data_IF_902432051165
#
_entry.id   IF_902432051165
#
_cell.length_a   1.000
_cell.length_b   1.000
_cell.length_c   1.000
_cell.angle_alpha   90.00
_cell.angle_beta   90.00
_cell.angle_gamma   90.00
#
_symmetry.space_group_name_H-M   'P 1'
#
loop_
_entity.id
_entity.type
_entity.pdbx_description
1 polymer ?
#
# COMPACT_ATOMS: atom_id res chain seq x y z
N UNK A 1 -11.06 -30.13 13.77
CA UNK A 1 -10.01 -28.99 13.68
C UNK A 1 -9.07 -29.25 12.26
N UNK A 2 -9.55 -29.09 11.45
CA UNK A 2 -9.51 -29.61 9.86
C UNK A 2 -7.96 -29.57 9.96
N UNK A 3 -6.83 -30.53 9.51
CA UNK A 3 -5.63 -30.49 10.14
C UNK A 3 -5.10 -29.53 8.18
N UNK A 4 -5.62 -29.60 7.58
CA UNK A 4 -5.60 -28.31 6.77
C UNK A 4 -5.35 -26.97 6.97
N UNK A 5 -5.99 -26.66 7.63
CA UNK A 5 -5.50 -25.00 8.18
C UNK A 5 -4.86 -24.76 8.73
N UNK A 6 -3.83 -25.82 9.81
CA UNK A 6 -2.57 -25.41 10.48
C UNK A 6 -2.00 -25.54 9.54
N UNK A 7 -1.59 -26.21 8.54
CA UNK A 7 -0.08 -26.56 7.92
C UNK A 7 0.16 -25.34 7.29
N UNK A 8 -0.28 -23.97 6.50
CA UNK A 8 0.57 -22.76 6.58
C UNK A 8 0.54 -22.39 7.54
N UNK A 9 -0.29 -21.90 9.31
CA UNK A 9 0.79 -21.41 10.04
C UNK A 9 2.07 -22.59 10.85
N UNK A 10 1.96 -23.53 10.22
CA UNK A 10 2.53 -24.49 10.80
C UNK A 10 3.90 -24.53 10.07
N UNK A 11 3.87 -23.83 8.85
CA UNK A 11 5.36 -24.15 8.25
C UNK A 11 5.96 -22.32 8.60
N UNK A 12 5.30 -21.60 9.00
CA UNK A 12 5.67 -20.24 9.36
C UNK A 12 6.01 -20.30 10.54
N UNK A 13 5.20 -20.94 11.25
CA UNK A 13 6.40 -21.42 12.82
C UNK A 13 7.37 -21.91 12.89
N UNK A 14 7.77 -23.01 11.95
CA UNK A 14 8.88 -23.48 11.99
C UNK A 14 9.96 -22.91 10.93
N UNK A 15 9.09 -21.77 9.98
CA UNK A 15 10.53 -20.52 9.19
C UNK A 15 10.80 -19.41 10.66
N UNK A 16 10.06 -19.11 11.34
CA UNK A 16 10.74 -18.14 12.42
C UNK A 16 11.29 -18.89 14.02
N UNK A 17 11.41 -20.58 13.84
CA UNK A 17 11.99 -21.02 14.48
C UNK A 17 13.11 -21.13 14.01
N UNK A 18 13.44 -21.35 12.60
CA UNK A 18 14.68 -21.99 11.69
C UNK A 18 15.70 -20.09 11.39
N UNK A 19 14.58 -19.17 11.46
CA UNK A 19 15.49 -17.77 11.21
C UNK A 19 16.02 -17.67 13.26
N UNK A 20 15.51 -18.51 14.30
CA UNK A 20 16.23 -17.94 15.52
C UNK A 20 17.55 -19.23 15.47
N UNK A 21 17.26 -19.96 14.62
CA UNK A 21 18.20 -20.66 15.02
C UNK A 21 19.68 -20.69 14.26
N UNK A 22 19.69 -19.66 13.02
CA UNK A 22 20.74 -19.28 12.28
C UNK A 22 21.81 -18.87 12.92
N UNK A 23 21.78 -18.14 14.40
CA UNK A 23 23.20 -17.61 14.60
C UNK A 23 23.94 -18.95 15.34
N UNK A 24 23.04 -20.28 15.77
CA UNK A 24 23.88 -20.96 16.60
C UNK A 24 24.17 -22.36 15.53
N UNK A 25 23.61 -22.36 14.46
CA UNK A 25 23.50 -23.35 13.39
C UNK A 25 24.38 -22.99 12.10
N UNK A 26 24.47 -21.63 11.67
CA UNK A 26 25.44 -21.09 10.50
C UNK A 26 27.16 -21.44 11.15
N UNK A 27 27.75 -21.21 12.21
CA UNK A 27 28.77 -21.00 12.49
C UNK A 27 28.97 -22.12 11.95
N UNK A 28 28.98 -23.72 12.46
CA UNK A 28 29.05 -25.35 12.24
C UNK A 28 28.72 -25.53 11.30
N UNK A 29 27.71 -24.76 10.21
CA UNK A 29 27.16 -25.89 8.96
C UNK A 29 28.35 -25.66 7.77
N UNK A 30 28.52 -26.88 6.90
CA UNK A 30 29.24 -26.28 5.80
C UNK A 30 28.28 -25.61 4.91
N UNK A 31 29.51 -25.30 4.03
CA UNK A 31 28.71 -23.87 3.07
C UNK A 31 27.63 -24.65 2.44
N UNK A 32 27.75 -25.96 1.56
CA UNK A 32 26.53 -26.86 1.01
C UNK A 32 25.25 -26.41 1.76
N UNK A 33 25.04 -26.95 3.15
CA UNK A 33 24.16 -26.97 3.74
C UNK A 33 23.51 -25.69 4.43
N UNK A 34 24.50 -24.43 4.33
CA UNK A 34 23.88 -23.55 4.33
C UNK A 34 22.87 -22.77 3.56
N UNK A 35 23.29 -23.21 1.61
CA UNK A 35 22.73 -22.78 0.99
C UNK A 35 21.19 -23.83 1.00
N UNK A 36 21.48 -25.38 1.21
CA UNK A 36 20.02 -26.18 1.01
C UNK A 36 19.53 -25.44 2.57
N UNK A 37 19.88 -24.89 3.63
CA UNK A 37 18.89 -23.96 4.49
C UNK A 37 18.43 -22.59 3.93
N UNK A 38 19.07 -21.87 3.14
CA UNK A 38 18.49 -21.13 2.92
C UNK A 38 17.05 -21.38 1.59
N UNK A 39 17.74 -22.28 0.73
CA UNK A 39 16.72 -22.54 -0.56
C UNK A 39 15.52 -23.22 0.30
N UNK A 40 15.51 -24.24 1.09
CA UNK A 40 14.65 -24.45 2.03
C UNK A 40 13.66 -23.54 3.01
N UNK A 41 14.34 -22.79 3.43
CA UNK A 41 13.34 -21.47 3.95
C UNK A 41 13.12 -20.91 3.45
N UNK A 42 13.21 -20.62 1.76
CA UNK A 42 12.59 -19.64 0.78
C UNK A 42 11.35 -20.29 -0.28
N UNK A 43 11.99 -22.03 -0.02
CA UNK A 43 10.38 -22.75 -1.21
C UNK A 43 9.87 -22.84 0.08
N UNK A 44 10.11 -22.65 1.32
CA UNK A 44 8.40 -23.17 2.25
C UNK A 44 7.92 -21.78 2.27
N UNK A 45 8.15 -20.73 2.10
CA UNK A 45 7.34 -19.32 1.86
C UNK A 45 6.57 -19.42 0.34
N UNK A 46 7.26 -19.92 -0.55
CA UNK A 46 6.21 -19.51 -1.78
C UNK A 46 5.57 -21.19 -1.61
N UNK A 47 5.73 -21.70 -0.55
CA UNK A 47 4.36 -23.05 -0.55
C UNK A 47 3.45 -22.90 0.24
N UNK A 48 3.65 -22.08 1.58
CA UNK A 48 2.75 -22.08 2.85
C UNK A 48 1.78 -20.78 1.92
N UNK A 49 2.21 -19.58 1.23
CA UNK A 49 1.42 -18.57 0.53
C UNK A 49 0.86 -19.23 -0.95
N UNK A 50 0.92 -20.23 -1.47
CA UNK A 50 0.47 -21.18 -2.31
C UNK A 50 -0.81 -21.91 -1.62
N UNK A 51 -0.49 -22.85 -0.21
CA UNK A 51 -1.78 -23.23 0.23
C UNK A 51 -2.37 -22.51 0.68
N UNK A 52 -1.91 -21.42 1.49
CA UNK A 52 -3.18 -20.65 1.75
C UNK A 52 -4.15 -20.20 0.82
N UNK A 53 -3.26 -19.36 0.00
CA UNK A 53 -4.79 -19.40 -1.38
C UNK A 53 -5.33 -20.20 -1.80
N UNK A 54 -5.12 -20.97 -2.33
CA UNK A 54 -5.38 -22.47 -2.90
C UNK A 54 -6.26 -23.20 -1.95
N UNK A 55 -6.40 -23.14 -0.33
CA UNK A 55 -7.16 -23.54 0.22
C UNK A 55 -8.27 -22.46 1.11
N UNK A 56 -8.31 -21.29 0.59
CA UNK A 56 -8.76 -19.98 1.40
C UNK A 56 -8.68 -20.16 2.83
N UNK A 57 -7.63 -20.69 3.18
CA UNK A 57 -7.71 -21.05 4.91
C UNK A 57 -6.73 -19.73 5.41
N UNK A 58 -6.97 -18.44 5.22
CA UNK A 58 -6.05 -17.33 5.99
C UNK A 58 -6.31 -17.59 7.68
N UNK A 59 -5.67 -18.22 8.48
CA UNK A 59 -5.83 -17.69 9.73
C UNK A 59 -5.58 -16.55 10.76
N UNK A 60 -5.93 -15.92 11.51
CA UNK A 60 -5.67 -14.57 12.03
C UNK A 60 -4.41 -14.98 12.73
N UNK A 61 -3.69 -16.18 13.08
CA UNK A 61 -2.59 -16.10 13.95
C UNK A 61 -1.77 -15.92 12.46
N UNK A 62 -1.38 -16.88 11.19
CA UNK A 62 -1.06 -17.21 10.07
C UNK A 62 -0.54 -16.12 9.82
N UNK A 63 -1.61 -14.51 9.27
CA UNK A 63 -1.89 -13.20 9.38
C UNK A 63 -0.82 -12.70 9.89
N UNK A 64 -0.57 -12.60 11.23
CA UNK A 64 0.61 -11.73 12.02
C UNK A 64 2.27 -12.84 11.99
N UNK A 65 2.10 -13.80 11.79
CA UNK A 65 3.55 -14.75 11.76
C UNK A 65 4.33 -14.68 10.59
N UNK A 66 3.39 -14.81 9.28
CA UNK A 66 4.29 -14.77 8.29
C UNK A 66 4.67 -13.79 7.92
N UNK A 67 4.37 -12.50 8.11
CA UNK A 67 5.30 -11.51 7.87
C UNK A 67 6.89 -11.33 8.62
N UNK A 68 6.71 -11.57 9.98
CA UNK A 68 7.32 -11.40 10.75
C UNK A 68 8.53 -12.88 10.49
N UNK A 69 8.31 -14.09 10.52
CA UNK A 69 9.15 -15.04 10.09
C UNK A 69 9.38 -14.87 8.71
N UNK A 70 8.94 -14.09 7.18
CA UNK A 70 9.34 -14.01 6.51
C UNK A 70 10.63 -13.00 6.45
N UNK A 71 10.46 -11.82 7.13
CA UNK A 71 10.86 -10.47 7.39
C UNK A 71 12.91 -10.92 8.33
N UNK A 72 12.71 -11.88 9.40
CA UNK A 72 13.34 -12.21 9.92
C UNK A 72 14.22 -13.31 9.47
N UNK A 73 14.09 -14.41 8.77
CA UNK A 73 14.37 -15.49 8.24
C UNK A 73 15.28 -15.14 7.19
N UNK A 74 14.45 -13.78 6.42
CA UNK A 74 15.64 -12.98 5.06
C UNK A 74 16.93 -12.26 5.78
N UNK A 75 16.18 -11.38 7.07
CA UNK A 75 17.24 -10.92 7.24
C UNK A 75 18.57 -11.55 8.26
N UNK A 76 18.13 -12.11 8.82
CA UNK A 76 19.13 -13.13 10.14
C UNK A 76 19.78 -14.35 8.57
N UNK A 77 18.96 -14.94 8.04
CA UNK A 77 20.33 -15.59 6.81
C UNK A 77 21.13 -14.40 6.38
N UNK A 78 20.96 -13.56 5.39
CA UNK A 78 21.51 -12.68 4.62
C UNK A 78 23.06 -11.95 5.63
N UNK A 79 22.63 -11.77 6.60
CA UNK A 79 23.23 -11.34 7.53
C UNK A 79 24.57 -12.40 7.82
N UNK A 80 23.58 -13.04 8.65
CA UNK A 80 25.36 -14.50 8.43
C UNK A 80 25.64 -14.93 7.03
N UNK A 81 25.15 -15.22 6.25
CA UNK A 81 25.73 -15.14 4.57
C UNK A 81 26.90 -13.60 4.37
N UNK A 82 26.62 -12.45 4.73
CA UNK A 82 27.50 -11.56 4.74
C UNK A 82 28.89 -11.60 5.34
N UNK A 83 28.66 -12.34 6.43
CA UNK A 83 30.19 -12.55 6.75
C UNK A 83 30.86 -13.90 6.67
N UNK A 84 30.11 -14.97 6.10
CA UNK A 84 31.06 -16.11 5.49
C UNK A 84 30.60 -16.48 3.97
N UNK A 85 30.11 -15.59 3.40
CA UNK A 85 29.72 -15.95 1.71
C UNK A 85 30.58 -14.66 1.16
N UNK A 86 30.08 -13.32 1.38
CA UNK A 86 30.31 -12.73 0.30
C UNK A 86 29.62 -11.10 1.43
N UNK A 87 30.69 -10.50 1.76
CA UNK A 87 30.05 -9.16 2.57
C UNK A 87 29.84 -8.18 2.00
N UNK A 88 29.28 -8.00 0.10
CA UNK A 88 28.48 -6.72 -0.56
C UNK A 88 27.07 -7.74 0.38
N UNK A 89 26.31 -8.48 0.41
CA UNK A 89 25.43 -8.98 0.74
C UNK A 89 25.41 -7.98 1.88
N UNK A 90 26.06 -7.65 2.51
CA UNK A 90 25.21 -6.47 3.89
C UNK A 90 24.69 -5.51 3.17
N UNK A 91 24.56 -5.04 2.18
CA UNK A 91 24.46 -3.63 1.40
C UNK A 91 22.63 -4.18 1.23
N UNK A 92 22.38 -5.59 0.70
CA UNK A 92 20.95 -5.81 0.25
C UNK A 92 20.32 -6.04 2.08
N UNK A 93 20.75 -6.64 3.08
CA UNK A 93 20.76 -6.71 4.24
C UNK A 93 20.17 -4.94 4.81
N UNK A 94 20.94 -3.76 4.58
CA UNK A 94 20.74 -2.49 4.83
C UNK A 94 19.73 -2.32 4.16
N UNK A 95 19.16 -2.56 2.68
CA UNK A 95 17.95 -2.24 1.94
C UNK A 95 16.91 -2.27 2.73
N UNK A 96 16.65 -3.92 2.64
CA UNK A 96 15.85 -4.79 3.40
C UNK A 96 15.28 -4.40 4.91
N UNK A 97 16.37 -4.18 5.58
CA UNK A 97 16.21 -3.63 6.77
C UNK A 97 15.44 -2.01 7.13
N UNK A 98 16.03 -1.24 5.96
CA UNK A 98 15.51 0.29 5.69
C UNK A 98 13.93 -0.43 5.30
N UNK A 99 13.49 -0.97 4.34
CA UNK A 99 12.36 -1.28 3.91
C UNK A 99 11.27 -1.15 4.68
N UNK A 100 11.95 -2.13 5.48
CA UNK A 100 11.05 -3.12 6.84
C UNK A 100 10.20 -1.79 7.57
N UNK A 101 11.94 -1.02 8.02
CA UNK A 101 12.01 0.34 8.72
C UNK A 101 10.66 1.54 8.95
N UNK A 102 10.74 1.74 7.19
CA UNK A 102 9.77 2.50 6.56
C UNK A 102 8.54 1.94 6.79
N UNK A 103 8.09 0.73 6.08
CA UNK A 103 6.73 0.29 6.33
C UNK A 103 6.28 0.35 8.00
N UNK A 104 6.96 -0.28 8.87
CA UNK A 104 6.37 -0.15 10.06
C UNK A 104 5.99 1.07 10.85
N UNK A 105 7.19 2.56 10.37
CA UNK A 105 6.47 3.86 10.55
C UNK A 105 5.99 4.30 10.00
N UNK A 106 5.68 4.12 8.76
CA UNK A 106 4.70 4.11 8.06
C UNK A 106 3.12 3.84 8.64
N UNK A 107 2.99 2.59 9.52
CA UNK A 107 2.12 1.90 10.27
C UNK A 107 1.77 2.50 11.46
N UNK A 108 2.46 2.84 11.73
CA UNK A 108 2.55 3.71 13.51
C UNK A 108 1.80 4.72 12.96
N UNK A 109 2.68 5.56 12.11
CA UNK A 109 1.83 6.90 11.38
C UNK A 109 0.41 6.53 11.39
N UNK A 110 0.37 6.03 10.67
CA UNK A 110 -1.46 5.38 9.99
C UNK A 110 -2.08 5.23 11.30
N UNK A 111 -1.92 4.23 12.16
CA UNK A 111 -2.53 3.99 13.67
C UNK A 111 -2.87 5.61 14.57
N UNK A 112 -1.60 6.33 14.45
CA UNK A 112 -2.33 7.32 15.24
C UNK A 112 -3.10 8.28 14.68
N UNK A 113 -2.84 8.53 13.49
CA UNK A 113 -3.85 9.19 12.65
C UNK A 113 -5.28 8.95 12.67
N UNK A 114 -5.50 7.78 12.83
CA UNK A 114 -6.97 7.15 12.97
C UNK A 114 -7.82 7.37 14.47
N UNK A 115 -6.90 7.73 15.40
CA UNK A 115 -7.01 8.09 16.72
C UNK A 115 -7.35 6.78 17.69
N UNK A 116 -6.91 5.61 16.52
CA UNK A 116 -7.13 4.23 17.27
C UNK A 116 -5.63 4.37 18.40
N UNK A 117 -6.31 4.27 19.63
CA UNK A 117 -5.44 3.71 20.82
C UNK A 117 -5.34 2.39 20.98
N UNK A 118 -4.19 2.47 20.71
CA UNK A 118 -3.59 1.05 20.57
C UNK A 118 -3.52 0.10 21.72
N UNK A 119 -3.56 1.08 23.02
CA UNK A 119 -3.46 0.81 24.09
C UNK A 119 -4.85 -0.62 24.33
N UNK A 120 -6.16 -0.21 23.77
CA UNK A 120 -7.29 -0.86 23.84
C UNK A 120 -7.55 -2.16 22.96
N UNK A 121 -6.41 -2.13 21.87
CA UNK A 121 -6.45 -3.07 20.82
C UNK A 121 -6.00 -4.79 21.44
N UNK A 122 -6.92 -5.53 21.64
CA UNK A 122 -6.18 -7.23 21.65
C UNK A 122 -4.99 -7.30 20.58
N UNK A 123 -3.94 -7.81 20.92
CA UNK A 123 -2.51 -8.23 20.21
C UNK A 123 -2.86 -8.71 18.82
N UNK A 124 -4.03 -9.31 18.58
CA UNK A 124 -4.29 -9.64 16.67
C UNK A 124 -5.53 -8.88 16.38
N UNK A 125 -5.98 -7.79 16.93
CA UNK A 125 -5.93 -6.88 16.16
C UNK A 125 -5.35 -5.39 15.85
N UNK A 126 -4.26 -5.77 16.75
CA UNK A 126 -3.08 -4.66 16.37
C UNK A 126 -2.40 -5.18 14.70
N UNK A 127 -2.62 -6.33 14.58
CA UNK A 127 -1.43 -6.78 13.94
C UNK A 127 -2.32 -6.92 12.88
N UNK A 128 -3.50 -7.28 12.54
CA UNK A 128 -4.88 -7.45 11.60
C UNK A 128 -4.65 -5.13 10.53
N UNK A 129 -4.68 -4.94 11.59
CA UNK A 129 -4.58 -2.80 11.38
C UNK A 129 -3.48 -3.28 10.89
N UNK A 130 -1.80 -3.41 11.30
CA UNK A 130 -0.63 -3.06 10.92
C UNK A 130 -0.65 -3.94 9.59
N UNK A 131 -0.94 -5.14 9.34
CA UNK A 131 -0.66 -5.53 7.98
C UNK A 131 -1.80 -4.80 6.71
N UNK A 132 -2.69 -4.73 7.25
CA UNK A 132 -3.97 -4.26 6.15
C UNK A 132 -3.13 -2.52 6.22
N UNK A 133 -2.66 -1.94 6.90
CA UNK A 133 -1.96 -0.57 6.59
C UNK A 133 -0.58 -0.61 6.02
N UNK A 134 0.25 -1.75 6.12
CA UNK A 134 1.71 -1.73 5.54
C UNK A 134 1.01 -2.27 4.27
N UNK A 135 0.07 -2.91 3.47
CA UNK A 135 -0.10 -3.17 2.79
C UNK A 135 -0.75 -2.80 1.45
N UNK A 136 -1.07 -1.04 2.44
CA UNK A 136 -1.72 0.09 1.35
C UNK A 136 -0.86 0.84 0.78
N UNK A 137 0.24 0.54 0.83
CA UNK A 137 1.56 1.13 -0.08
C UNK A 137 1.59 0.43 -1.47
N UNK A 138 1.55 1.80 -2.10
CA UNK A 138 1.04 1.28 -3.78
C UNK A 138 2.32 0.43 -4.41
N UNK A 139 2.87 -0.14 -4.04
CA UNK A 139 4.68 -0.58 -4.53
C UNK A 139 4.39 -1.86 -5.18
N UNK A 140 2.94 -2.22 -5.54
CA UNK A 140 3.37 -3.99 -6.08
C UNK A 140 4.20 -4.70 -6.92
N UNK A 141 4.24 -3.83 -7.99
CA UNK A 141 5.00 -4.25 -9.19
C UNK A 141 6.69 -4.34 -9.08
N UNK A 142 6.79 -2.96 -8.53
CA UNK A 142 8.07 -2.72 -8.39
C UNK A 142 8.90 -3.89 -6.89
N UNK A 143 8.47 -4.04 -5.98
CA UNK A 143 8.52 -4.60 -4.73
C UNK A 143 8.74 -6.30 -5.34
N UNK A 144 8.04 -6.66 -6.20
CA UNK A 144 8.21 -8.03 -6.61
C UNK A 144 9.00 -8.74 -7.89
N UNK A 145 9.43 -7.37 -8.76
CA UNK A 145 10.67 -7.78 -9.72
C UNK A 145 11.79 -8.00 -8.62
N UNK A 146 11.97 -6.59 -7.40
CA UNK A 146 13.12 -6.73 -7.22
C UNK A 146 13.75 -7.65 -5.90
N UNK A 147 12.14 -8.73 -5.70
CA UNK A 147 12.65 -9.81 -4.36
C UNK A 147 13.33 -10.81 -5.32
N UNK A 148 12.60 -10.49 -6.66
CA UNK A 148 12.63 -12.02 -8.24
C UNK A 148 14.52 -11.84 -7.84
N UNK A 149 15.19 -10.86 -8.29
CA UNK A 149 16.60 -10.34 -8.89
C UNK A 149 17.28 -10.84 -6.97
N UNK A 150 16.86 -10.16 -6.04
CA UNK A 150 17.65 -10.31 -4.58
C UNK A 150 17.56 -11.77 -4.51
N UNK A 151 16.36 -12.66 -4.58
CA UNK A 151 16.61 -14.21 -4.29
C UNK A 151 17.44 -14.83 -5.75
N UNK A 152 17.88 -14.37 -5.96
CA UNK A 152 18.71 -14.80 -7.35
C UNK A 152 20.00 -14.38 -7.07
N UNK A 153 20.46 -13.24 -6.70
CA UNK A 153 22.04 -12.54 -6.38
C UNK A 153 22.08 -13.48 -5.27
N UNK A 154 21.24 -13.66 -4.20
CA UNK A 154 22.07 -14.76 -2.81
C UNK A 154 22.13 -16.02 -3.02
N UNK A 155 21.24 -16.31 -4.31
CA UNK A 155 21.30 -17.74 -4.42
C UNK A 155 22.82 -17.91 -5.17
N UNK A 156 22.79 -17.48 -6.50
CA UNK A 156 24.41 -17.24 -6.60
C UNK A 156 25.60 -16.99 -6.20
N UNK A 157 25.37 -16.41 -4.75
CA UNK A 157 26.62 -16.25 -3.97
C UNK A 157 26.39 -17.40 -3.26
N UNK A 158 25.49 -18.09 -2.82
CA UNK A 158 25.91 -19.27 -2.36
C UNK A 158 26.05 -20.13 -3.36
N UNK A 159 26.27 -20.58 -4.28
CA UNK A 159 26.77 -20.67 -5.55
C UNK A 159 28.19 -20.94 -5.58
N UNK A 160 28.21 -19.47 -5.72
CA UNK A 160 29.87 -19.15 -5.57
C UNK A 160 30.53 -19.64 -4.75
N UNK A 161 30.51 -20.26 -3.60
CA UNK A 161 30.83 -20.80 -2.36
C UNK A 161 31.26 -22.12 -3.05
N UNK A 162 30.75 -22.73 -3.43
CA UNK A 162 30.77 -24.49 -4.18
C UNK A 162 31.85 -24.62 -5.20
N UNK A 163 31.53 -22.78 -6.35
CA UNK A 163 32.30 -22.96 -7.55
C UNK A 163 32.81 -21.82 -7.63
N UNK A 164 34.43 -21.71 -7.41
CA UNK A 164 35.13 -20.21 -6.80
C UNK A 164 34.89 -19.21 -8.01
N UNK A 165 34.94 -19.94 -9.60
CA UNK A 165 34.99 -18.85 -10.82
C UNK A 165 33.53 -18.15 -10.68
N UNK A 166 32.86 -18.44 -10.06
CA UNK A 166 31.41 -17.08 -9.46
C UNK A 166 31.42 -16.41 -8.90
N UNK A 167 32.39 -16.08 -8.01
CA UNK A 167 32.67 -15.22 -7.11
C UNK A 167 32.59 -13.49 -7.77
N UNK A 168 32.89 -13.25 -8.81
CA UNK A 168 33.57 -12.35 -9.25
C UNK A 168 31.91 -11.64 -10.37
N UNK A 169 31.39 -13.03 -10.83
CA UNK A 169 29.78 -12.55 -11.19
C UNK A 169 28.66 -12.37 -10.41
N UNK A 170 29.08 -13.18 -9.10
CA UNK A 170 28.04 -13.14 -7.95
C UNK A 170 28.15 -11.84 -7.19
N UNK A 171 29.44 -11.03 -6.79
CA UNK A 171 29.80 -9.88 -6.19
C UNK A 171 28.96 -9.06 -7.67
N UNK A 172 29.44 -8.89 -8.62
CA UNK A 172 28.74 -7.94 -9.73
C UNK A 172 27.27 -7.82 -9.51
N UNK A 173 26.63 -8.91 -9.20
CA UNK A 173 25.57 -9.21 -9.68
C UNK A 173 24.58 -8.33 -8.26
N UNK A 174 25.48 -8.90 -6.93
CA UNK A 174 25.14 -7.98 -5.65
C UNK A 174 25.14 -7.09 -5.86
N UNK A 175 26.32 -6.03 -5.99
CA UNK A 175 26.18 -4.78 -6.70
C UNK A 175 25.22 -4.09 -7.40
N UNK A 176 25.11 -5.02 -8.42
CA UNK A 176 23.32 -4.36 -9.59
C UNK A 176 22.26 -4.26 -8.32
N UNK A 177 22.30 -5.84 -7.43
CA UNK A 177 20.80 -5.27 -6.98
C UNK A 177 20.97 -4.54 -5.73
N UNK A 178 21.81 -4.29 -5.17
CA UNK A 178 22.02 -3.26 -4.09
C UNK A 178 21.28 -1.71 -4.53
N UNK A 179 22.35 -1.45 -5.80
CA UNK A 179 21.96 -0.07 -6.74
C UNK A 179 20.13 0.00 -7.15
N UNK A 180 19.64 -1.22 -7.39
CA UNK A 180 18.49 -1.51 -8.21
C UNK A 180 17.54 -1.36 -6.53
N UNK A 181 18.10 -1.45 -4.68
CA UNK A 181 17.52 -1.13 -3.67
C UNK A 181 16.76 0.09 -3.49
N UNK A 182 17.78 1.22 -3.71
CA UNK A 182 17.52 1.97 -3.67
C UNK A 182 16.66 3.10 -4.40
N UNK A 183 15.77 3.35 -5.57
CA UNK A 183 14.83 3.49 -6.76
C UNK A 183 13.52 2.92 -5.30
N UNK A 184 13.71 1.50 -4.68
CA UNK A 184 12.64 1.46 -4.42
C UNK A 184 12.37 1.48 -3.05
N UNK A 185 13.66 2.07 -2.15
CA UNK A 185 13.75 2.63 -1.05
C UNK A 185 12.97 4.04 -0.97
N UNK A 186 13.69 4.76 -1.81
CA UNK A 186 13.02 6.40 -2.49
C UNK A 186 11.49 6.67 -2.64
N UNK A 187 11.08 5.17 -3.51
CA UNK A 187 9.37 5.06 -3.75
C UNK A 187 8.65 4.93 -2.45
N UNK A 188 9.47 4.09 -1.79
CA UNK A 188 8.74 3.36 -0.08
C UNK A 188 8.85 5.14 0.59
N UNK A 189 9.94 5.92 0.81
CA UNK A 189 10.11 6.62 1.69
C UNK A 189 8.97 8.04 0.87
N UNK A 190 8.82 8.42 0.02
CA UNK A 190 8.44 9.09 -1.01
C UNK A 190 6.97 9.16 -0.24
N UNK A 191 6.10 7.72 -0.52
CA UNK A 191 4.83 7.40 -0.22
C UNK A 191 4.95 7.64 1.12
N UNK A 192 5.89 6.92 1.98
CA UNK A 192 5.44 7.43 3.28
C UNK A 192 5.07 8.80 4.03
N UNK A 193 6.15 9.79 3.21
CA UNK A 193 6.41 11.47 3.45
C UNK A 193 5.23 12.00 2.95
N UNK A 194 4.61 11.43 2.05
CA UNK A 194 3.01 12.37 1.54
C UNK A 194 2.48 12.03 2.36
N UNK A 195 2.28 10.35 2.48
CA UNK A 195 0.86 10.70 3.39
C UNK A 195 1.22 11.28 5.16
N UNK A 196 2.10 11.50 5.63
CA UNK A 196 3.04 12.34 6.78
C UNK A 196 2.06 13.92 6.27
N UNK A 197 2.66 14.37 5.21
CA UNK A 197 2.42 15.31 5.27
C UNK A 197 0.39 15.99 4.75
N UNK A 198 0.16 14.68 4.52
CA UNK A 198 -1.24 14.95 4.06
C UNK A 198 -1.88 14.92 5.20
N UNK A 199 -1.88 14.02 6.73
CA UNK A 199 -1.78 13.83 7.61
C UNK A 199 -1.83 15.27 8.46
N UNK A 200 -0.55 15.55 7.98
CA UNK A 200 -0.22 17.04 8.93
C UNK A 200 -0.91 17.98 8.49
N UNK A 201 -1.17 18.17 7.12
CA UNK A 201 -2.54 18.97 6.37
C UNK A 201 -3.91 19.06 7.15
N UNK A 202 -4.21 17.64 7.13
CA UNK A 202 -5.46 17.44 7.06
C UNK A 202 -5.89 18.19 9.24
N UNK A 203 -4.71 17.02 9.61
CA UNK A 203 -4.77 17.77 11.36
C UNK A 203 -4.88 19.26 11.68
N UNK A 204 -4.38 19.88 10.86
CA UNK A 204 -3.83 21.31 10.85
C UNK A 204 -5.49 21.95 10.42
N UNK A 205 -5.81 21.75 9.77
CA UNK A 205 -7.43 21.65 9.07
C UNK A 205 -8.55 21.78 10.43
N UNK A 206 -8.41 20.62 10.44
CA UNK A 206 -9.18 20.18 11.83
C UNK A 206 -9.03 21.17 12.62
N UNK A 207 -7.90 21.12 13.27
CA UNK A 207 -7.18 22.32 14.46
C UNK A 207 -8.02 23.86 14.29
N UNK A 208 -7.52 24.30 13.00
CA UNK A 208 -8.17 25.56 12.36
C UNK A 208 -9.55 25.38 12.68
N UNK A 209 -10.48 24.79 12.17
CA UNK A 209 -11.60 24.57 11.67
C UNK A 209 -12.74 24.43 13.11
N UNK A 210 -12.82 25.13 13.66
CA UNK A 210 -13.45 25.40 14.86
C UNK A 210 -14.83 24.81 14.49
N UNK A 211 -15.36 23.86 15.28
CA UNK A 211 -16.52 23.33 15.76
C UNK A 211 -16.95 23.91 14.82
N UNK A 212 -17.74 25.12 15.30
CA UNK A 212 -18.81 25.76 14.64
C UNK A 212 -18.44 26.34 13.22
N UNK A 213 -17.39 26.29 12.75
CA UNK A 213 -17.27 26.34 11.41
C UNK A 213 -17.65 24.78 10.52
N UNK A 214 -17.43 23.80 11.07
CA UNK A 214 -17.43 22.61 10.20
C UNK A 214 -19.10 22.13 10.65
N UNK A 215 -20.13 22.60 11.63
CA UNK A 215 -21.41 22.83 11.89
C UNK A 215 -21.97 23.64 10.36
N UNK A 216 -21.59 25.13 10.31
CA UNK A 216 -21.78 25.72 9.20
C UNK A 216 -21.85 24.97 7.73
N UNK A 217 -20.57 24.31 7.47
CA UNK A 217 -20.18 23.35 6.58
C UNK A 217 -21.14 22.61 6.18
N UNK A 218 -21.39 21.49 7.00
CA UNK A 218 -22.73 20.97 7.38
C UNK A 218 -23.60 20.78 6.72
N UNK A 219 -24.08 22.00 7.31
CA UNK A 219 -25.73 22.66 7.01
C UNK A 219 -25.65 23.47 5.81
N UNK A 220 -24.67 24.05 5.37
CA UNK A 220 -24.82 24.52 4.02
C UNK A 220 -24.64 23.59 2.67
N UNK A 221 -24.25 22.31 2.94
CA UNK A 221 -24.40 20.81 2.29
C UNK A 221 -25.36 19.94 2.47
N UNK A 222 -25.90 20.41 3.61
CA UNK A 222 -27.75 20.09 3.31
C UNK A 222 -28.62 20.34 2.27
N UNK A 223 -28.06 22.13 2.61
CA UNK A 223 -28.74 22.70 1.80
C UNK A 223 -28.67 22.66 0.48
N UNK A 224 -26.96 22.75 0.17
CA UNK A 224 -27.18 22.20 -1.44
C UNK A 224 -27.55 21.19 -2.38
N UNK A 225 -27.43 19.94 -0.93
CA UNK A 225 -28.08 18.84 -1.33
C UNK A 225 -29.51 18.92 -1.45
N UNK A 226 -30.42 19.55 -0.72
CA UNK A 226 -32.02 20.02 -0.81
C UNK A 226 -32.57 20.67 -2.16
N UNK A 227 -31.56 21.77 -2.56
CA UNK A 227 -31.30 22.33 -4.00
C UNK A 227 -31.63 21.54 -4.95
N UNK A 228 -30.28 20.83 -5.05
CA UNK A 228 -29.61 19.78 -6.24
C UNK A 228 -31.43 18.60 -6.39
N UNK A 229 -31.72 18.51 -4.99
CA UNK A 229 -33.33 17.49 -5.42
C UNK A 229 -34.39 18.44 -6.20
N UNK A 230 -34.45 19.68 -5.60
CA UNK A 230 -35.36 20.17 -6.33
C UNK A 230 -35.23 20.58 -7.98
N UNK A 231 -34.09 20.55 -8.32
CA UNK A 231 -33.68 20.81 -9.82
C UNK A 231 -34.35 19.78 -10.55
N UNK A 232 -33.48 18.70 -9.60
CA UNK A 232 -34.07 17.49 -10.58
C UNK A 232 -35.20 17.43 -10.29
N UNK A 233 -36.34 18.04 -9.41
CA UNK A 233 -37.79 17.47 -9.66
C UNK A 233 -38.00 18.68 -10.39
N UNK A 234 -37.64 19.75 -10.90
CA UNK A 234 -37.64 20.55 -11.76
C UNK A 234 -38.02 20.36 -13.33
N UNK A 235 -36.83 19.70 -13.42
CA UNK A 235 -36.27 18.82 -14.91
C UNK A 235 -37.26 17.90 -15.11
N UNK A 236 -37.68 17.04 -14.21
CA UNK A 236 -38.44 16.17 -14.36
C UNK A 236 -40.29 16.80 -14.65
N UNK A 237 -40.22 17.88 -14.12
CA UNK A 237 -42.00 18.35 -14.78
C UNK A 237 -41.46 18.66 -15.80
N UNK A 238 -40.45 19.95 -16.25
CA UNK A 238 -40.40 20.72 -17.39
C UNK A 238 -40.38 19.43 -18.53
N UNK A 239 -39.59 18.06 -18.25
CA UNK A 239 -39.95 16.66 -19.22
C UNK A 239 -41.37 16.77 -19.06
N UNK A 240 -42.20 16.23 -18.22
CA UNK A 240 -43.39 16.01 -18.26
C UNK A 240 -44.59 16.91 -18.93
N UNK A 241 -44.01 17.98 -18.86
CA UNK A 241 -44.63 19.37 -19.32
C UNK A 241 -45.00 19.40 -21.07
N UNK A 242 -43.79 19.29 -21.15
CA UNK A 242 -43.01 18.66 -22.71
C UNK A 242 -44.18 17.44 -23.67
N UNK A 243 -44.09 16.48 -22.66
CA UNK A 243 -44.35 15.02 -23.08
C UNK A 243 -45.92 15.02 -23.05
N UNK A 244 -46.63 15.47 -22.22
CA UNK A 244 -48.31 16.61 -22.27
C UNK A 244 -48.24 17.32 -23.42
N UNK A 245 -47.49 18.01 -23.90
CA UNK A 245 -47.83 19.14 -24.68
C UNK A 245 -47.31 18.27 -26.02
N UNK A 246 -47.15 17.62 -26.53
CA UNK A 246 -46.48 17.13 -27.18
C UNK A 246 -47.54 16.04 -27.79
N UNK A 247 -48.13 15.55 -26.56
CA UNK A 247 -49.42 14.37 -26.47
C UNK A 247 -50.48 14.82 -26.96
N UNK A 248 -50.79 16.00 -26.59
CA UNK A 248 -51.95 16.95 -26.74
C UNK A 248 -52.19 17.78 -28.09
N UNK A 249 -50.89 17.92 -28.88
CA UNK A 249 -50.71 18.44 -29.62
C UNK A 249 -50.63 17.64 -30.93
N UNK A 250 -50.47 16.25 -31.19
CA UNK A 250 -50.43 15.69 -32.20
C UNK A 250 -49.05 16.08 -33.69
N UNK A 251 -48.29 16.46 -32.96
CA UNK A 251 -47.12 16.37 -34.19
C UNK A 251 -46.56 15.24 -34.52
N UNK A 252 -46.73 15.04 -36.07
CA UNK A 252 -46.01 13.71 -36.38
C UNK A 252 -44.83 14.35 -37.42
N UNK A 253 -44.04 14.01 -36.91
CA UNK A 253 -42.49 13.92 -38.47
C UNK A 253 -41.81 15.55 -38.50
N UNK A 254 -41.13 16.02 -38.53
CA UNK A 254 -39.83 16.77 -38.96
C UNK A 254 -40.40 18.07 -39.98
N UNK A 255 -38.69 18.63 -39.69
CA UNK A 255 -38.43 20.20 -40.23
C UNK A 255 -39.22 21.24 -39.73
N UNK A 256 -38.70 21.80 -38.11
CA UNK A 256 -38.97 23.12 -38.24
C UNK A 256 -37.55 23.49 -37.00
N UNK A 257 -36.10 23.65 -36.93
CA UNK A 257 -35.50 24.72 -36.37
C UNK A 257 -35.43 25.58 -37.08
N UNK A 258 -35.94 26.69 -37.11
CA UNK A 258 -34.86 27.79 -35.87
C UNK A 258 -35.08 28.67 -34.63
N UNK A 259 -35.10 28.73 -33.54
CA UNK A 259 -35.58 29.32 -32.58
C UNK A 259 -35.21 28.96 -31.10
N UNK A 260 -34.04 27.88 -31.18
CA UNK A 260 -33.87 27.14 -29.86
C UNK A 260 -32.15 27.28 -29.84
N UNK A 261 -31.36 28.28 -30.81
CA UNK A 261 -30.09 28.64 -30.28
C UNK A 261 -29.46 29.99 -29.56
N UNK A 262 -30.34 30.36 -29.20
CA UNK A 262 -30.10 31.96 -28.16
C UNK A 262 -30.55 32.08 -26.71
N UNK A 263 -30.12 30.67 -26.49
CA UNK A 263 -30.30 29.96 -24.91
C UNK A 263 -29.10 29.67 -24.58
N UNK A 264 -28.21 28.86 -25.35
CA UNK A 264 -27.07 28.07 -24.52
C UNK A 264 -25.53 29.06 -25.03
N UNK A 265 -25.76 30.03 -25.97
CA UNK A 265 -24.77 31.35 -25.71
C UNK A 265 -24.60 31.87 -24.39
N UNK A 266 -25.35 32.01 -23.56
CA UNK A 266 -25.20 32.88 -22.37
C UNK A 266 -24.91 31.95 -21.03
N UNK A 267 -24.83 30.59 -21.35
CA UNK A 267 -24.34 29.61 -19.92
C UNK A 267 -22.70 29.60 -20.24
N UNK A 268 -22.00 29.95 -21.11
CA UNK A 268 -20.76 29.83 -21.44
C UNK A 268 -19.19 31.19 -21.33
N UNK A 269 -20.37 32.05 -20.57
CA UNK A 269 -19.53 33.29 -20.68
C UNK A 269 -19.54 33.72 -19.08
N UNK A 270 -19.97 33.36 -17.79
CA UNK A 270 -19.90 33.06 -16.40
C UNK A 270 -19.09 32.76 -16.02
N UNK A 271 -18.11 32.18 -16.49
CA UNK A 271 -16.81 32.14 -15.50
C UNK A 271 -16.46 33.66 -14.90
N UNK A 272 -17.26 34.49 -13.68
CA UNK A 272 -16.35 35.39 -13.13
C UNK A 272 -15.53 34.59 -12.22
N UNK A 273 -13.99 35.26 -12.85
CA UNK A 273 -13.21 35.63 -12.25
C UNK A 273 -13.23 36.29 -10.39
N UNK A 274 -13.33 35.43 -9.34
CA UNK A 274 -14.08 36.29 -8.27
C UNK A 274 -12.86 36.52 -7.44
N UNK A 275 -11.25 37.06 -8.02
CA UNK A 275 -10.50 37.81 -7.61
C UNK A 275 -10.59 39.55 -7.15
N UNK A 276 -11.54 39.87 -6.80
CA UNK A 276 -12.15 41.39 -7.05
C UNK A 276 -12.89 41.80 -5.79
N UNK A 277 -13.24 41.38 -4.98
CA UNK A 277 -14.19 41.45 -3.41
C UNK A 277 -13.24 41.09 -2.37
N UNK A 278 -12.56 41.74 -1.07
CA UNK A 278 -13.01 43.04 -0.48
C UNK A 278 -11.36 43.74 -0.54
N UNK A 279 -11.04 44.50 -0.76
CA UNK A 279 -9.97 45.68 -0.62
C UNK A 279 -10.24 47.08 0.54
N UNK A 280 -10.62 46.47 1.52
CA UNK A 280 -10.73 48.32 2.71
C UNK A 280 -11.06 47.75 3.88
N UNK A 281 -10.05 47.15 4.82
CA UNK A 281 -10.41 48.31 6.66
C UNK A 281 -8.83 48.30 6.71
N UNK A 282 -8.68 49.35 6.45
CA UNK A 282 -7.49 50.20 7.44
C UNK A 282 -8.13 51.01 8.26
N UNK A 283 -8.43 50.80 9.57
CA UNK A 283 -8.10 51.62 10.76
C UNK A 283 -7.57 51.23 11.95
#
# INVERSE_FOLDING_TARGET
MSLKKNIPNTLSTIRLFMALLIPFVFPGLSLSSKLLYFLTGNATDALDGYLARKWEVQSRYGKIVDPIADKSFNLLSLLFASLTINPLLLGIVIGEATIAAITSLHTISNIKSKNIDMSKLNLPSKTKLFIETADGLNVSRIGRKKAILMTASVAIAFLSSLVPALVFPASLLIAFTTIVEIPVITKYATEYYIDCKNYKIESSIECNATKRDLEKLKKAKEKLEKYKKIDQCSDMLDEKIIQKFKKEHKFENEEYAPALTDIDEVAENDVIDDKAYTKTYKH
#
